data_IF_674318385111
#
_entry.id   IF_674318385111
#
_cell.length_a   1.000
_cell.length_b   1.000
_cell.length_c   1.000
_cell.angle_alpha   90.00
_cell.angle_beta   90.00
_cell.angle_gamma   90.00
#
_symmetry.space_group_name_H-M   'P 1'
#
loop_
_entity.id
_entity.type
_entity.pdbx_description
1 polymer ?
#
# COMPACT_ATOMS: atom_id res chain seq x y z
N UNK A 1 44.75 38.19 19.29
CA UNK A 1 43.58 38.54 19.92
C UNK A 1 42.28 38.24 19.82
N UNK A 2 42.00 38.11 18.19
CA UNK A 2 40.69 37.53 17.27
C UNK A 2 40.47 36.04 17.61
N UNK A 3 41.48 35.45 17.82
CA UNK A 3 41.51 34.05 17.35
C UNK A 3 40.93 32.97 18.31
N UNK A 4 40.76 33.76 20.02
CA UNK A 4 39.78 32.90 20.96
C UNK A 4 38.59 33.22 20.66
N UNK A 5 38.18 34.43 19.93
CA UNK A 5 36.78 34.58 19.63
C UNK A 5 35.63 33.52 18.41
N UNK A 6 37.05 33.06 17.25
CA UNK A 6 36.59 31.65 16.75
C UNK A 6 36.34 30.42 17.49
N UNK A 7 37.62 30.83 17.98
CA UNK A 7 37.23 29.14 19.00
C UNK A 7 35.65 29.05 19.64
N UNK A 8 35.85 30.37 20.69
CA UNK A 8 34.57 30.18 21.27
C UNK A 8 33.07 30.12 20.40
N UNK A 9 32.92 30.74 19.23
CA UNK A 9 32.10 30.59 18.10
C UNK A 9 31.70 29.34 17.49
N UNK A 10 32.64 28.69 17.44
CA UNK A 10 32.77 27.11 16.93
C UNK A 10 32.34 26.20 18.02
N UNK A 11 32.44 26.65 19.45
CA UNK A 11 32.31 26.01 20.45
C UNK A 11 30.75 25.91 20.10
N UNK A 12 30.02 27.16 20.86
CA UNK A 12 28.76 27.27 20.98
C UNK A 12 27.99 27.16 19.63
N UNK A 13 28.74 26.80 18.74
CA UNK A 13 28.05 25.90 17.06
C UNK A 13 27.58 24.51 17.31
N UNK A 14 28.74 24.03 18.02
CA UNK A 14 28.77 22.89 18.14
C UNK A 14 27.96 21.96 19.45
N UNK A 15 27.38 23.02 20.42
CA UNK A 15 26.95 22.69 21.36
C UNK A 15 25.11 23.09 21.03
N UNK A 16 24.66 24.12 20.20
CA UNK A 16 24.05 24.04 19.42
C UNK A 16 23.35 22.91 18.67
N UNK A 17 24.43 22.78 17.96
CA UNK A 17 24.10 21.76 17.19
C UNK A 17 23.95 20.16 17.68
N UNK A 18 24.62 19.53 18.53
CA UNK A 18 24.18 18.75 19.17
C UNK A 18 23.00 18.47 19.96
N UNK A 19 22.88 19.68 20.59
CA UNK A 19 21.12 20.09 21.46
C UNK A 19 20.32 19.71 20.29
N UNK A 20 20.08 20.46 18.90
CA UNK A 20 19.66 20.15 17.76
C UNK A 20 19.44 18.55 17.31
N UNK A 21 20.21 18.26 17.67
CA UNK A 21 20.30 16.72 16.92
C UNK A 21 20.28 15.62 18.26
N UNK A 22 20.55 16.15 19.58
CA UNK A 22 19.54 15.53 20.70
C UNK A 22 18.08 15.76 20.79
N UNK A 23 17.69 16.52 20.39
CA UNK A 23 15.89 16.81 20.08
C UNK A 23 15.64 16.54 19.01
N UNK A 24 16.17 16.13 17.65
CA UNK A 24 15.54 15.23 16.69
C UNK A 24 15.35 13.85 16.80
N UNK A 25 16.50 13.61 17.68
CA UNK A 25 16.22 11.59 17.88
C UNK A 25 15.22 11.70 19.09
N UNK A 26 15.19 12.73 19.76
CA UNK A 26 13.59 12.14 20.94
C UNK A 26 12.65 12.28 20.40
N UNK A 27 12.67 13.06 19.27
CA UNK A 27 11.35 13.27 18.26
C UNK A 27 11.07 12.50 17.44
N UNK A 28 11.88 11.59 17.14
CA UNK A 28 11.88 10.22 16.22
C UNK A 28 11.79 8.58 17.49
N UNK A 29 12.35 9.34 18.26
CA UNK A 29 12.12 8.29 19.67
C UNK A 29 10.61 8.11 20.15
N UNK A 30 9.89 9.31 20.46
CA UNK A 30 8.85 9.37 20.35
C UNK A 30 7.57 9.01 19.94
N UNK A 31 8.40 9.09 18.70
CA UNK A 31 7.09 8.70 17.29
C UNK A 31 7.62 7.35 17.02
N UNK A 32 8.43 6.59 17.26
CA UNK A 32 8.54 5.35 17.37
C UNK A 32 7.60 4.68 18.97
N UNK A 33 7.99 5.12 19.60
CA UNK A 33 7.21 4.43 20.83
C UNK A 33 5.90 5.21 20.81
N UNK A 34 5.56 5.98 20.33
CA UNK A 34 4.24 6.08 19.73
C UNK A 34 3.41 4.86 18.95
N UNK A 35 4.13 4.66 17.78
CA UNK A 35 3.86 4.04 16.92
C UNK A 35 3.76 2.42 17.81
N UNK A 36 5.15 2.15 18.19
CA UNK A 36 4.61 0.72 18.78
C UNK A 36 3.67 0.51 20.19
N UNK A 37 3.30 1.74 21.07
CA UNK A 37 2.30 1.92 21.51
C UNK A 37 0.88 1.40 21.29
N UNK A 38 0.76 2.60 19.96
CA UNK A 38 -0.71 2.02 19.19
C UNK A 38 -0.51 -0.01 18.64
N UNK A 39 0.68 -0.28 18.54
CA UNK A 39 0.65 -1.64 18.09
C UNK A 39 0.46 -2.42 19.44
N UNK A 40 0.65 -2.02 20.58
CA UNK A 40 0.83 -2.45 21.74
C UNK A 40 -0.61 -2.62 23.35
N UNK A 41 -1.38 -1.57 22.23
CA UNK A 41 -2.84 -1.04 23.03
C UNK A 41 -4.04 -1.87 22.49
N UNK A 42 -3.78 -2.39 20.70
CA UNK A 42 -4.32 -3.14 20.52
C UNK A 42 -4.39 -4.52 20.97
N UNK A 43 -3.37 -5.08 21.86
CA UNK A 43 -3.04 -6.59 22.18
C UNK A 43 -3.37 -6.79 24.43
N UNK A 44 -4.01 -5.98 24.58
CA UNK A 44 -4.14 -6.69 25.78
C UNK A 44 -5.66 -6.11 27.01
N UNK A 45 -6.45 -6.67 27.46
CA UNK A 45 -7.55 -6.19 27.73
C UNK A 45 -7.55 -5.82 29.28
N UNK A 46 -8.64 -4.96 29.98
CA UNK A 46 -8.47 -4.78 31.18
C UNK A 46 -8.20 -4.97 32.47
N UNK A 47 -7.53 -4.30 33.01
CA UNK A 47 -7.76 -4.52 34.35
C UNK A 47 -7.46 -2.75 35.35
N UNK A 48 -8.19 -2.23 35.85
CA UNK A 48 -8.40 -2.23 37.43
C UNK A 48 -6.93 -0.52 38.10
N UNK A 49 -7.55 0.33 38.34
CA UNK A 49 -7.57 1.34 39.53
C UNK A 49 -6.03 1.62 39.39
N UNK A 50 -5.29 3.24 40.12
CA UNK A 50 -6.66 3.87 41.15
C UNK A 50 -6.53 5.49 40.86
N UNK A 51 -7.23 6.32 41.67
CA UNK A 51 -7.58 7.74 41.51
C UNK A 51 -6.49 8.20 42.59
N UNK A 52 -6.07 9.38 43.27
CA UNK A 52 -6.94 10.35 43.21
C UNK A 52 -7.12 12.19 43.17
N UNK A 53 -7.28 13.01 43.31
CA UNK A 53 -8.13 14.33 43.71
C UNK A 53 -7.35 15.38 43.12
N UNK A 54 -7.08 16.69 42.93
CA UNK A 54 -8.60 17.42 42.96
C UNK A 54 -8.46 19.26 42.66
N UNK A 55 -10.31 19.66 42.64
CA UNK A 55 -10.20 20.89 42.71
C UNK A 55 -9.83 21.93 41.16
N UNK A 56 -10.28 22.97 40.82
CA UNK A 56 -11.18 23.62 40.75
C UNK A 56 -12.46 24.29 40.35
N UNK A 57 -13.84 24.93 40.75
CA UNK A 57 -14.57 26.07 40.92
C UNK A 57 -15.07 26.75 38.71
N UNK A 58 -15.89 26.75 38.70
CA UNK A 58 -16.54 28.02 38.38
C UNK A 58 -16.99 28.68 37.16
N UNK A 59 -17.84 28.50 36.34
CA UNK A 59 -18.43 29.35 34.84
C UNK A 59 -19.69 29.22 34.47
N UNK A 60 -20.48 30.29 33.84
CA UNK A 60 -22.36 29.84 33.46
C UNK A 60 -22.44 30.49 32.11
N UNK A 61 -23.26 29.90 31.42
CA UNK A 61 -24.03 30.54 30.79
C UNK A 61 -24.57 29.15 30.02
N UNK A 62 -26.18 28.83 29.44
CA UNK A 62 -26.90 29.95 28.97
C UNK A 62 -26.57 30.23 27.62
N UNK A 63 -27.08 30.20 25.94
CA UNK A 63 -28.29 29.19 25.85
C UNK A 63 -27.72 28.99 24.14
N UNK A 64 -28.38 28.13 23.21
CA UNK A 64 -29.88 27.81 23.04
C UNK A 64 -30.34 26.58 22.80
N UNK A 65 -31.44 25.70 23.15
CA UNK A 65 -32.17 24.96 21.59
C UNK A 65 -32.97 26.03 21.33
N UNK A 66 -33.91 24.66 20.16
CA UNK A 66 -34.56 23.38 20.57
C UNK A 66 -34.63 22.88 19.11
N UNK A 67 -35.34 21.70 19.19
CA UNK A 67 -36.41 20.62 18.75
C UNK A 67 -36.59 20.71 17.44
N UNK A 68 -36.98 19.44 16.65
CA UNK A 68 -38.33 18.99 16.52
C UNK A 68 -38.38 17.10 16.70
N UNK A 69 -38.82 16.47 18.04
CA UNK A 69 -40.19 16.07 18.01
C UNK A 69 -40.95 15.24 17.39
N UNK A 70 -40.89 13.80 17.32
CA UNK A 70 -42.06 13.26 17.27
C UNK A 70 -41.53 12.26 18.70
N UNK A 71 -42.61 12.17 19.89
CA UNK A 71 -44.19 12.43 20.08
C UNK A 71 -44.66 11.70 20.37
N UNK A 72 -44.71 10.59 21.61
CA UNK A 72 -45.04 9.77 21.66
C UNK A 72 -46.79 9.61 22.49
N UNK A 73 -47.31 8.54 22.41
CA UNK A 73 -48.93 8.51 22.33
C UNK A 73 -49.37 7.77 23.88
N UNK A 74 -49.04 8.42 24.66
CA UNK A 74 -50.07 8.49 26.20
C UNK A 74 -50.61 6.98 26.65
N UNK A 75 -50.22 7.56 28.04
CA UNK A 75 -50.92 6.93 29.17
C UNK A 75 -50.73 5.33 29.68
N UNK A 76 -50.27 5.31 31.38
CA UNK A 76 -50.81 4.61 32.82
C UNK A 76 -50.12 3.12 32.44
N UNK A 77 -49.68 3.06 33.63
CA UNK A 77 -50.07 2.65 35.16
C UNK A 77 -49.02 1.69 35.64
N UNK A 78 -49.14 2.33 37.28
CA UNK A 78 -48.17 1.71 38.48
C UNK A 78 -47.56 0.06 38.47
N UNK A 79 -45.99 0.75 39.03
CA UNK A 79 -45.83 -0.63 39.66
C UNK A 79 -46.19 -2.29 40.02
N UNK A 80 -45.21 -2.49 39.70
CA UNK A 80 -44.76 -4.07 40.69
C UNK A 80 -43.62 -4.68 40.00
N UNK A 81 -42.88 -5.64 40.89
CA UNK A 81 -41.21 -6.21 40.36
C UNK A 81 -41.96 -7.62 39.56
N UNK A 82 -41.08 -8.10 38.90
CA UNK A 82 -41.19 -8.81 38.31
C UNK A 82 -40.14 -9.67 37.04
N UNK A 83 -39.53 -10.19 36.99
CA UNK A 83 -38.43 -10.48 35.92
C UNK A 83 -39.06 -11.12 34.72
N UNK A 84 -38.65 -11.29 33.29
CA UNK A 84 -38.67 -11.94 32.26
C UNK A 84 -37.69 -11.84 30.64
N UNK A 85 -37.40 -12.38 31.11
CA UNK A 85 -36.23 -12.40 30.04
C UNK A 85 -36.67 -12.42 28.57
N UNK A 86 -36.28 -10.71 28.57
CA UNK A 86 -36.48 -10.46 27.13
C UNK A 86 -35.85 -11.02 25.52
N UNK A 87 -36.01 -12.26 25.34
CA UNK A 87 -35.60 -12.55 24.10
C UNK A 87 -35.97 -11.85 23.29
N UNK A 88 -34.95 -10.94 22.67
CA UNK A 88 -35.13 -10.07 21.26
C UNK A 88 -35.38 -10.80 20.27
N UNK A 89 -36.72 -11.44 19.72
CA UNK A 89 -36.84 -11.79 18.45
C UNK A 89 -36.56 -10.47 17.53
N UNK A 90 -35.46 -10.85 17.36
CA UNK A 90 -34.51 -10.44 15.76
C UNK A 90 -35.49 -11.33 14.91
N UNK A 91 -36.68 -10.84 13.89
CA UNK A 91 -37.45 -11.03 13.17
C UNK A 91 -36.20 -10.67 11.93
N UNK A 92 -35.44 -11.84 11.44
CA UNK A 92 -34.02 -11.90 11.29
C UNK A 92 -34.67 -11.48 9.08
N UNK A 93 -34.18 -10.11 9.07
CA UNK A 93 -34.26 -9.86 7.41
C UNK A 93 -34.20 -10.68 6.45
N UNK A 94 -35.19 -11.53 5.95
CA UNK A 94 -35.01 -12.49 4.68
C UNK A 94 -34.32 -11.77 3.55
N UNK A 95 -32.80 -13.05 3.30
CA UNK A 95 -32.01 -12.26 2.62
C UNK A 95 -32.47 -12.44 0.78
N UNK A 96 -33.31 -11.34 0.35
CA UNK A 96 -33.85 -11.74 -0.82
C UNK A 96 -33.12 -13.00 -1.81
N UNK A 97 -33.80 -13.22 -2.85
CA UNK A 97 -33.54 -14.42 -3.44
C UNK A 97 -32.09 -13.91 -4.56
N UNK A 98 -32.45 -12.71 -4.91
CA UNK A 98 -31.09 -11.93 -5.50
C UNK A 98 -29.85 -11.78 -4.18
N UNK A 99 -29.81 -12.35 -2.66
CA UNK A 99 -29.02 -11.96 -2.39
C UNK A 99 -28.08 -13.19 -2.14
N UNK A 100 -29.10 -14.06 -2.20
CA UNK A 100 -28.90 -15.69 -1.79
C UNK A 100 -27.96 -16.18 -3.60
N UNK A 101 -28.52 -15.74 -4.39
CA UNK A 101 -27.90 -15.66 -5.77
C UNK A 101 -26.63 -15.04 -5.90
N UNK A 102 -26.53 -13.69 -5.79
CA UNK A 102 -25.48 -12.67 -5.39
C UNK A 102 -24.49 -13.87 -4.75
N UNK A 103 -24.30 -14.10 -3.79
CA UNK A 103 -23.68 -14.66 -2.44
C UNK A 103 -22.90 -16.04 -2.98
N UNK A 104 -23.97 -16.96 -3.78
CA UNK A 104 -23.16 -17.64 -4.57
C UNK A 104 -22.58 -17.80 -5.38
N UNK A 105 -22.94 -16.94 -6.68
CA UNK A 105 -21.99 -16.50 -7.37
C UNK A 105 -21.03 -15.79 -7.63
N UNK A 106 -21.08 -15.17 -6.28
CA UNK A 106 -19.68 -14.19 -5.72
C UNK A 106 -18.60 -15.38 -5.23
N UNK A 107 -19.63 -16.24 -4.57
CA UNK A 107 -18.30 -17.73 -4.12
C UNK A 107 -18.03 -18.48 -5.08
N UNK A 108 -18.98 -18.69 -6.13
CA UNK A 108 -18.17 -19.38 -7.58
C UNK A 108 -17.29 -19.00 -8.45
N UNK A 109 -17.25 -17.53 -8.26
CA UNK A 109 -16.43 -16.50 -8.94
C UNK A 109 -15.06 -16.17 -8.35
N UNK A 110 -15.11 -16.79 -6.80
CA UNK A 110 -14.00 -17.07 -5.99
C UNK A 110 -12.91 -18.35 -6.13
N UNK A 111 -13.81 -18.92 -6.43
CA UNK A 111 -13.40 -20.21 -6.26
C UNK A 111 -12.60 -21.05 -7.72
N UNK A 112 -13.44 -20.37 -8.77
CA UNK A 112 -12.77 -20.63 -10.64
C UNK A 112 -11.68 -19.27 -10.52
N UNK A 113 -11.51 -18.47 -9.19
CA UNK A 113 -10.24 -17.43 -9.56
C UNK A 113 -8.96 -18.02 -9.22
N UNK A 114 -8.80 -19.17 -8.12
CA UNK A 114 -7.80 -19.74 -7.74
C UNK A 114 -7.60 -20.64 -8.81
N UNK A 115 -8.62 -21.34 -9.82
CA UNK A 115 -7.98 -22.28 -10.93
C UNK A 115 -7.92 -21.79 -12.24
N UNK A 116 -6.40 -21.38 -12.10
CA UNK A 116 -5.85 -20.41 -13.56
C UNK A 116 -6.05 -21.42 -14.77
N UNK A 117 -7.32 -22.24 -15.06
CA UNK A 117 -7.19 -22.67 -16.31
C UNK A 117 -8.19 -21.79 -16.86
N UNK A 118 -8.86 -20.83 -16.50
CA UNK A 118 -10.13 -19.93 -17.06
C UNK A 118 -9.28 -18.74 -16.82
N UNK A 119 -8.97 -18.00 -17.83
CA UNK A 119 -8.91 -16.74 -18.05
C UNK A 119 -9.70 -16.11 -18.85
N UNK A 120 -10.38 -14.74 -17.75
CA UNK A 120 -11.23 -13.68 -18.26
C UNK A 120 -10.62 -12.65 -18.02
N UNK A 121 -11.32 -11.46 -19.41
CA UNK A 121 -10.27 -10.65 -19.67
C UNK A 121 -10.31 -9.55 -18.51
N UNK A 122 -9.87 -8.86 -18.58
CA UNK A 122 -9.43 -7.94 -17.60
C UNK A 122 -10.36 -6.27 -17.69
N UNK A 123 -10.76 -6.05 -18.45
CA UNK A 123 -12.29 -5.80 -18.99
C UNK A 123 -13.23 -5.74 -18.07
N UNK A 124 -13.64 -6.95 -18.37
CA UNK A 124 -14.63 -7.93 -17.38
C UNK A 124 -14.20 -7.94 -15.70
N UNK A 125 -13.28 -8.15 -15.91
CA UNK A 125 -12.96 -8.59 -14.32
C UNK A 125 -13.22 -7.10 -13.47
N UNK A 126 -12.46 -5.90 -14.35
CA UNK A 126 -13.18 -4.92 -13.55
C UNK A 126 -14.20 -4.29 -13.44
N UNK A 127 -15.03 -4.62 -14.58
CA UNK A 127 -16.57 -4.59 -14.59
C UNK A 127 -16.92 -5.30 -13.30
N UNK A 128 -16.69 -6.90 -13.41
CA UNK A 128 -17.41 -7.29 -12.06
C UNK A 128 -17.27 -7.10 -11.10
N UNK A 129 -15.94 -6.41 -10.83
CA UNK A 129 -15.37 -5.60 -9.34
C UNK A 129 -16.21 -4.13 -9.36
N UNK A 130 -16.64 -3.58 -10.41
CA UNK A 130 -16.98 -2.53 -10.23
C UNK A 130 -18.80 -2.65 -9.69
N UNK A 131 -19.34 -3.43 -10.34
CA UNK A 131 -20.62 -4.13 -9.47
C UNK A 131 -20.96 -4.41 -8.20
N UNK A 132 -19.80 -5.16 -7.98
CA UNK A 132 -19.71 -6.15 -6.58
C UNK A 132 -19.51 -4.65 -5.59
N UNK A 133 -18.81 -4.09 -5.65
CA UNK A 133 -18.83 -2.73 -4.88
C UNK A 133 -19.56 -1.65 -4.72
N UNK A 134 -20.44 -1.86 -6.10
CA UNK A 134 -21.70 -1.10 -6.05
C UNK A 134 -22.86 -1.97 -5.12
N UNK A 135 -22.75 -3.22 -5.46
CA UNK A 135 -24.08 -3.59 -4.74
C UNK A 135 -23.58 -4.05 -3.03
N UNK A 136 -22.13 -3.76 -2.73
CA UNK A 136 -21.90 -4.22 -1.23
C UNK A 136 -21.41 -2.92 -0.39
N UNK A 137 -21.27 -1.53 -1.10
CA UNK A 137 -20.95 -0.35 -0.99
C UNK A 137 -21.76 1.04 -1.60
N UNK A 138 -22.24 0.55 -2.35
CA UNK A 138 -22.98 1.44 -3.11
C UNK A 138 -22.23 2.65 -4.25
N UNK A 139 -22.60 3.57 -4.42
CA UNK A 139 -22.34 4.34 -5.76
C UNK A 139 -20.72 5.02 -5.22
N UNK A 140 -19.26 5.38 -5.89
CA UNK A 140 -18.09 5.65 -5.80
C UNK A 140 -18.16 6.78 -4.84
N UNK A 141 -17.62 6.93 -3.63
CA UNK A 141 -17.48 7.96 -3.11
C UNK A 141 -15.83 7.84 -2.44
N UNK A 142 -14.62 7.07 -2.72
CA UNK A 142 -13.96 6.99 -2.54
C UNK A 142 -12.73 8.12 -3.17
N UNK A 143 -11.96 8.56 -2.36
CA UNK A 143 -11.11 9.66 -3.46
C UNK A 143 -10.28 9.22 -4.57
N UNK A 144 -10.00 9.61 -5.57
CA UNK A 144 -9.11 9.12 -6.55
C UNK A 144 -7.73 8.67 -6.12
N UNK A 145 -7.26 7.43 -6.40
CA UNK A 145 -5.69 6.99 -5.87
C UNK A 145 -4.99 7.83 -6.75
N UNK A 146 -3.71 7.46 -6.40
CA UNK A 146 -2.75 8.30 -7.39
C UNK A 146 -2.38 7.72 -8.83
N UNK A 147 -1.91 8.98 -9.54
CA UNK A 147 -1.18 8.19 -10.93
C UNK A 147 -0.44 7.41 -11.25
N UNK A 148 0.28 7.58 -9.93
CA UNK A 148 0.87 5.85 -10.19
C UNK A 148 0.78 4.39 -9.79
N UNK A 149 -0.19 4.33 -9.22
CA UNK A 149 -1.27 3.30 -8.87
C UNK A 149 -2.26 2.65 -9.77
N UNK A 150 -1.28 2.66 -10.86
CA UNK A 150 -2.33 2.20 -12.49
C UNK A 150 -3.82 1.13 -11.88
N UNK A 151 -3.43 0.09 -11.08
CA UNK A 151 -4.22 -0.83 -11.09
C UNK A 151 -5.15 -0.66 -9.97
N UNK A 152 -5.31 0.49 -8.90
CA UNK A 152 -6.07 0.74 -8.12
C UNK A 152 -7.04 1.85 -8.68
N UNK A 153 -6.28 2.48 -10.02
CA UNK A 153 -6.89 3.59 -10.41
C UNK A 153 -7.90 2.79 -11.84
N UNK A 154 -7.23 1.92 -12.30
CA UNK A 154 -8.10 1.08 -13.28
C UNK A 154 -9.35 0.80 -12.22
N UNK A 155 -9.50 0.03 -10.96
CA UNK A 155 -10.26 -0.69 -10.38
C UNK A 155 -11.52 0.75 -9.88
N UNK A 156 -10.76 1.67 -9.69
CA UNK A 156 -11.73 3.07 -9.04
C UNK A 156 -12.84 3.60 -10.50
N UNK A 157 -11.72 4.03 -11.47
CA UNK A 157 -12.39 4.49 -12.57
C UNK A 157 -13.62 3.05 -12.87
N UNK A 158 -13.58 2.16 -13.28
CA UNK A 158 -14.75 1.27 -12.90
C UNK A 158 -15.56 1.48 -12.40
N UNK A 159 -15.61 1.59 -11.24
CA UNK A 159 -16.49 1.36 -10.40
C UNK A 159 -16.99 3.72 -10.31
N UNK A 160 -16.30 4.13 -10.78
CA UNK A 160 -16.88 5.38 -10.93
C UNK A 160 -17.73 5.40 -12.63
N UNK A 161 -17.19 4.95 -13.75
CA UNK A 161 -17.77 4.81 -14.72
C UNK A 161 -19.46 3.78 -14.22
N UNK A 162 -19.66 3.48 -13.28
CA UNK A 162 -21.04 2.75 -13.00
C UNK A 162 -22.14 4.24 -12.23
N UNK A 163 -21.26 4.76 -12.17
CA UNK A 163 -21.99 6.06 -11.29
C UNK A 163 -23.26 5.57 -10.08
N UNK A 164 -23.88 6.43 -9.96
CA UNK A 164 -25.18 6.25 -8.85
C UNK A 164 -26.44 5.07 -9.47
N UNK A 165 -26.05 3.73 -9.89
CA UNK A 165 -26.71 2.72 -10.28
C UNK A 165 -27.32 2.00 -8.36
N UNK A 166 -28.62 1.72 -8.08
CA UNK A 166 -29.01 1.11 -6.90
C UNK A 166 -28.15 -0.55 -6.96
N UNK A 167 -27.89 -0.46 -5.44
CA UNK A 167 -27.35 -2.21 -5.75
C UNK A 167 -27.97 -3.51 -6.23
N UNK A 168 -29.27 -2.95 -5.92
CA UNK A 168 -30.39 -4.44 -6.39
C UNK A 168 -29.88 -4.43 -8.33
N UNK A 169 -29.91 -3.25 -8.75
CA UNK A 169 -29.79 -3.26 -10.73
C UNK A 169 -28.11 -3.78 -10.22
N UNK A 170 -27.44 -3.62 -9.55
CA UNK A 170 -26.01 -3.93 -9.40
C UNK A 170 -25.60 -5.20 -9.30
N UNK A 171 -26.37 -5.63 -8.58
CA UNK A 171 -26.18 -7.38 -8.40
C UNK A 171 -26.90 -8.17 -9.60
N UNK A 172 -28.00 -7.70 -10.13
CA UNK A 172 -28.53 -8.16 -11.42
C UNK A 172 -27.59 -8.54 -12.41
N UNK A 173 -26.90 -7.28 -12.57
CA UNK A 173 -26.44 -7.22 -13.77
C UNK A 173 -25.16 -7.87 -13.37
N UNK A 174 -24.19 -8.30 -12.04
CA UNK A 174 -23.35 -8.87 -12.05
C UNK A 174 -23.85 -10.36 -12.45
N UNK A 175 -24.81 -11.11 -11.31
CA UNK A 175 -25.06 -12.16 -11.94
C UNK A 175 -25.60 -12.37 -13.62
N UNK A 176 -25.57 -11.47 -14.21
CA UNK A 176 -25.50 -11.57 -15.75
C UNK A 176 -24.68 -11.85 -16.82
N UNK A 177 -23.25 -11.14 -15.84
CA UNK A 177 -22.16 -11.47 -16.67
C UNK A 177 -21.26 -13.29 -16.11
N UNK A 178 -22.01 -13.34 -14.51
CA UNK A 178 -21.36 -14.53 -14.19
C UNK A 178 -21.68 -15.53 -15.13
N UNK A 179 -23.28 -15.56 -15.22
CA UNK A 179 -23.93 -16.46 -16.22
C UNK A 179 -23.60 -16.41 -17.80
N UNK A 180 -22.94 -15.48 -17.95
CA UNK A 180 -22.60 -15.64 -19.88
C UNK A 180 -21.40 -16.16 -19.67
N UNK A 181 -20.56 -15.56 -18.44
CA UNK A 181 -19.31 -16.44 -18.57
C UNK A 181 -18.76 -17.87 -17.98
N UNK A 182 -19.90 -18.02 -16.96
CA UNK A 182 -19.79 -19.20 -16.54
C UNK A 182 -20.99 -20.32 -16.13
N UNK A 183 -21.81 -20.76 -17.40
CA UNK A 183 -23.02 -21.31 -16.83
C UNK A 183 -23.28 -22.37 -16.18
N UNK A 184 -21.90 -23.04 -15.88
CA UNK A 184 -21.89 -24.59 -15.13
C UNK A 184 -22.06 -24.05 -13.52
N UNK A 185 -22.04 -22.41 -13.18
CA UNK A 185 -22.90 -22.00 -11.59
C UNK A 185 -24.05 -21.84 -11.24
N UNK A 186 -24.61 -22.42 -12.40
CA UNK A 186 -26.38 -22.37 -11.78
C UNK A 186 -26.34 -23.92 -11.44
N UNK A 187 -25.90 -24.92 -12.13
CA UNK A 187 -25.43 -26.38 -11.33
C UNK A 187 -25.25 -26.61 -10.11
N UNK A 188 -24.60 -25.72 -9.70
CA UNK A 188 -24.12 -25.75 -8.20
C UNK A 188 -24.77 -24.66 -7.19
N UNK A 189 -26.00 -23.88 -7.73
CA UNK A 189 -26.98 -23.16 -7.16
C UNK A 189 -28.74 -24.07 -6.85
N UNK A 190 -28.34 -24.99 -8.11
CA UNK A 190 -30.03 -26.06 -8.02
C UNK A 190 -29.54 -26.92 -6.79
N UNK A 191 -28.73 -27.16 -6.57
CA UNK A 191 -28.28 -28.00 -5.61
C UNK A 191 -29.45 -27.48 -3.82
N UNK A 192 -28.82 -26.48 -3.43
CA UNK A 192 -29.60 -26.36 -2.76
C UNK A 192 -30.45 -26.31 -2.02
N UNK A 193 -31.25 -25.78 -2.87
CA UNK A 193 -33.14 -26.07 -2.83
C UNK A 193 -33.46 -27.67 -2.13
N UNK A 194 -32.48 -28.53 -2.02
CA UNK A 194 -33.10 -29.86 -1.48
C UNK A 194 -32.18 -30.37 -0.08
N UNK A 195 -31.95 -29.76 0.90
CA UNK A 195 -31.32 -30.42 2.16
C UNK A 195 -31.97 -30.02 3.33
N UNK A 196 -32.96 -29.55 3.84
CA UNK A 196 -33.63 -29.40 4.98
C UNK A 196 -34.41 -30.36 5.08
N UNK A 197 -34.07 -31.52 6.23
CA UNK A 197 -34.15 -32.11 7.47
C UNK A 197 -32.94 -33.16 7.94
N UNK A 198 -32.21 -32.85 8.38
CA UNK A 198 -31.47 -33.56 10.16
C UNK A 198 -31.01 -32.72 10.55
N UNK A 199 -31.08 -32.33 11.76
CA UNK A 199 -30.42 -32.36 12.76
C UNK A 199 -28.47 -31.81 13.14
N UNK A 200 -28.79 -30.73 13.54
CA UNK A 200 -27.68 -30.34 14.64
C UNK A 200 -26.40 -29.92 14.94
N UNK A 201 -26.06 -28.84 15.23
CA UNK A 201 -24.79 -28.35 15.76
C UNK A 201 -23.95 -27.45 15.33
N UNK A 202 -24.07 -26.33 15.65
CA UNK A 202 -22.85 -25.16 15.89
C UNK A 202 -22.10 -24.79 14.36
N UNK A 203 -22.37 -24.03 13.70
CA UNK A 203 -21.50 -22.94 13.17
C UNK A 203 -22.50 -21.37 12.83
N UNK A 204 -22.98 -20.61 14.14
CA UNK A 204 -24.04 -19.30 14.01
C UNK A 204 -22.26 -18.44 13.68
N UNK A 205 -21.72 -18.03 12.75
CA UNK A 205 -20.54 -17.49 12.16
C UNK A 205 -19.87 -17.10 10.89
N UNK A 206 -20.85 -17.36 10.04
CA UNK A 206 -20.77 -16.69 8.50
C UNK A 206 -21.57 -15.51 8.24
N UNK A 207 -21.69 -14.64 9.51
CA UNK A 207 -22.14 -12.93 9.79
C UNK A 207 -21.18 -12.20 9.30
N UNK A 208 -20.11 -12.66 9.38
CA UNK A 208 -19.04 -11.65 9.36
C UNK A 208 -18.97 -10.69 7.53
N UNK A 209 -18.49 -9.37 7.62
CA UNK A 209 -18.71 -8.67 6.58
C UNK A 209 -17.92 -10.00 5.10
N UNK A 210 -18.79 -9.45 4.02
CA UNK A 210 -18.18 -10.91 3.30
C UNK A 210 -16.60 -10.60 2.68
N UNK A 211 -16.24 -12.00 3.30
CA UNK A 211 -14.50 -11.60 2.97
C UNK A 211 -14.37 -11.09 1.50
N UNK A 212 -12.96 -10.93 1.38
CA UNK A 212 -12.44 -10.34 -0.11
C UNK A 212 -12.63 -11.29 -0.88
N UNK A 213 -13.56 -11.46 -1.73
CA UNK A 213 -13.62 -12.45 -3.15
C UNK A 213 -12.60 -11.97 -4.15
N UNK A 214 -12.76 -10.82 -4.32
CA UNK A 214 -11.83 -10.10 -5.46
C UNK A 214 -10.62 -9.69 -4.90
N UNK A 215 -9.94 -9.78 -3.51
CA UNK A 215 -8.57 -10.26 -3.70
C UNK A 215 -8.22 -11.54 -4.47
N UNK A 216 -8.46 -11.81 -4.56
CA UNK A 216 -8.28 -12.87 -5.12
C UNK A 216 -8.30 -12.91 -6.50
N UNK A 217 -9.46 -12.43 -7.09
CA UNK A 217 -9.44 -12.41 -8.72
C UNK A 217 -8.80 -11.10 -9.40
N UNK A 218 -8.51 -9.79 -8.84
CA UNK A 218 -7.64 -9.11 -9.22
C UNK A 218 -6.06 -9.00 -8.41
N UNK A 219 -5.80 -10.23 -8.16
CA UNK A 219 -4.36 -10.44 -7.36
C UNK A 219 -3.05 -10.92 -7.51
N UNK A 220 -2.87 -11.05 -9.08
CA UNK A 220 -1.69 -12.07 -9.39
C UNK A 220 -1.00 -11.56 -10.48
N UNK A 221 -1.68 -10.54 -11.46
CA UNK A 221 -0.90 -9.98 -12.59
C UNK A 221 0.19 -8.59 -11.95
N UNK A 222 -0.65 -7.91 -11.40
CA UNK A 222 -0.07 -6.92 -10.14
C UNK A 222 0.93 -7.33 -9.16
N UNK A 223 0.70 -8.08 -8.37
CA UNK A 223 1.27 -8.50 -7.26
C UNK A 223 2.36 -9.28 -7.16
N UNK A 224 2.59 -10.35 -8.69
CA UNK A 224 3.92 -10.64 -9.46
C UNK A 224 4.73 -8.83 -10.16
N UNK A 225 4.11 -8.39 -10.19
CA UNK A 225 4.45 -7.08 -11.20
C UNK A 225 5.60 -6.23 -9.58
N UNK A 226 4.43 -5.75 -8.92
CA UNK A 226 5.15 -4.85 -8.16
C UNK A 226 5.82 -5.68 -7.39
N UNK A 227 6.13 -6.97 -7.15
CA UNK A 227 7.46 -8.39 -6.73
C UNK A 227 8.43 -8.44 -7.19
N UNK A 228 7.91 -8.69 -8.84
CA UNK A 228 9.00 -8.33 -9.66
C UNK A 228 10.20 -7.42 -10.43
N UNK A 229 9.23 -5.66 -9.96
CA UNK A 229 10.20 -4.30 -10.10
C UNK A 229 10.87 -4.51 -8.91
N UNK A 230 10.30 -4.47 -7.55
CA UNK A 230 11.37 -4.72 -6.33
C UNK A 230 12.40 -5.96 -6.48
N UNK A 231 12.38 -6.95 -6.58
CA UNK A 231 12.65 -8.58 -7.12
C UNK A 231 14.25 -7.93 -7.95
N UNK A 232 14.14 -7.06 -9.22
CA UNK A 232 15.35 -6.62 -10.13
C UNK A 232 16.02 -5.98 -9.25
N UNK A 233 15.74 -4.89 -8.45
CA UNK A 233 16.74 -4.67 -7.44
C UNK A 233 17.33 -5.42 -6.39
N UNK A 234 16.80 -6.55 -6.22
CA UNK A 234 17.42 -7.52 -4.62
C UNK A 234 18.03 -8.00 -5.85
N UNK A 235 17.87 -8.76 -6.88
CA UNK A 235 18.78 -9.43 -7.43
C UNK A 235 20.23 -8.54 -8.10
N UNK A 236 20.21 -7.35 -8.07
CA UNK A 236 20.79 -6.36 -8.94
C UNK A 236 21.98 -5.72 -7.04
N UNK A 237 21.24 -6.00 -6.01
CA UNK A 237 22.38 -5.58 -5.30
C UNK A 237 22.67 -6.90 -4.14
N UNK A 238 22.51 -8.18 -4.55
CA UNK A 238 22.89 -9.57 -4.26
C UNK A 238 23.63 -10.15 -4.99
N UNK A 239 23.77 -9.45 -6.45
CA UNK A 239 24.68 -9.89 -7.36
C UNK A 239 24.55 -11.08 -8.31
N UNK A 240 23.31 -11.50 -8.60
CA UNK A 240 22.70 -12.61 -9.05
C UNK A 240 22.62 -11.85 -10.36
N UNK A 241 23.09 -12.78 -11.12
CA UNK A 241 22.86 -12.57 -12.89
C UNK A 241 22.25 -13.68 -13.32
N UNK A 242 21.76 -14.96 -12.85
CA UNK A 242 21.15 -15.29 -13.46
C UNK A 242 19.78 -15.40 -13.51
N UNK A 243 19.26 -14.44 -11.73
CA UNK A 243 17.95 -14.16 -11.77
C UNK A 243 17.82 -13.17 -12.63
N UNK A 244 18.46 -11.80 -12.35
CA UNK A 244 18.45 -10.74 -12.87
C UNK A 244 17.98 -11.21 -14.46
N UNK A 245 18.36 -11.76 -15.20
CA UNK A 245 18.81 -11.84 -16.82
C UNK A 245 17.26 -12.16 -17.08
N UNK A 246 16.72 -12.99 -16.13
CA UNK A 246 16.03 -14.00 -16.07
C UNK A 246 14.48 -12.58 -16.38
N UNK A 247 14.18 -11.87 -15.23
CA UNK A 247 13.41 -10.90 -14.72
C UNK A 247 13.67 -9.91 -16.17
N UNK A 248 14.91 -9.35 -16.62
CA UNK A 248 14.97 -8.43 -18.05
C UNK A 248 14.50 -9.38 -19.17
N UNK A 249 14.41 -10.98 -19.25
CA UNK A 249 13.81 -11.59 -19.94
C UNK A 249 12.75 -11.96 -20.57
N UNK A 250 11.58 -11.90 -18.96
CA UNK A 250 10.34 -11.83 -18.71
C UNK A 250 9.74 -10.68 -18.88
N UNK A 251 10.29 -9.62 -19.52
CA UNK A 251 9.77 -8.20 -19.58
C UNK A 251 9.58 -7.38 -19.13
N UNK A 252 10.60 -7.19 -17.40
CA UNK A 252 10.79 -5.74 -16.72
C UNK A 252 11.64 -4.87 -16.85
N UNK A 253 11.17 -3.77 -17.24
CA UNK A 253 12.03 -2.85 -17.72
C UNK A 253 13.84 -2.46 -16.67
N UNK A 254 14.26 -2.54 -17.76
CA UNK A 254 15.80 -2.37 -16.95
C UNK A 254 16.46 -1.17 -15.96
N UNK A 255 15.38 0.03 -16.33
CA UNK A 255 15.38 1.21 -15.67
C UNK A 255 14.53 1.63 -14.74
N UNK A 256 13.94 0.38 -14.55
CA UNK A 256 12.21 0.52 -12.84
C UNK A 256 13.36 1.40 -12.00
N UNK A 257 12.33 2.11 -11.09
CA UNK A 257 12.66 2.55 -10.05
C UNK A 257 11.89 2.28 -8.77
N UNK A 258 13.18 1.91 -7.79
CA UNK A 258 12.46 2.09 -6.64
C UNK A 258 11.67 3.28 -6.14
N UNK A 259 11.11 2.76 -4.77
CA UNK A 259 10.64 3.49 -4.00
C UNK A 259 11.48 5.35 -3.21
N UNK A 260 13.20 4.92 -3.96
CA UNK A 260 13.90 5.80 -3.64
C UNK A 260 14.30 6.50 -4.88
N UNK A 261 13.37 6.84 -5.81
CA UNK A 261 13.91 6.74 -7.26
C UNK A 261 15.54 5.66 -8.00
N UNK A 262 16.06 5.04 -7.51
CA UNK A 262 16.94 4.49 -7.81
C UNK A 262 16.45 3.33 -8.66
N UNK A 263 17.48 2.87 -9.80
CA UNK A 263 17.88 2.07 -11.13
C UNK A 263 18.24 0.98 -10.38
N UNK A 264 18.16 -0.74 -10.77
CA UNK A 264 19.08 -1.47 -10.32
C UNK A 264 20.31 -1.41 -10.49
N UNK A 265 21.05 0.02 -11.75
CA UNK A 265 22.01 -0.14 -12.26
C UNK A 265 22.87 0.85 -10.34
N UNK A 266 22.27 1.57 -9.97
CA UNK A 266 22.31 2.26 -8.57
C UNK A 266 23.22 0.91 -7.48
N UNK A 267 22.32 0.10 -7.33
CA UNK A 267 22.20 -1.11 -6.33
C UNK A 267 23.72 -2.20 -6.63
N UNK A 268 23.71 -1.95 -7.99
CA UNK A 268 24.92 -3.09 -8.36
C UNK A 268 26.01 -2.05 -8.40
N UNK A 269 26.61 -1.02 -8.45
CA UNK A 269 27.37 -0.16 -8.30
C UNK A 269 27.28 -0.14 -6.98
N UNK A 270 26.60 0.36 -5.80
CA UNK A 270 26.81 0.50 -4.25
C UNK A 270 27.48 -0.93 -3.49
N UNK A 271 26.89 -2.19 -4.17
CA UNK A 271 27.31 -3.53 -3.69
C UNK A 271 28.67 -3.56 -4.68
N UNK A 272 29.14 -3.45 -5.43
CA UNK A 272 30.26 -3.08 -6.27
C UNK A 272 29.92 -4.38 -7.50
N UNK A 273 29.27 -5.15 -7.74
CA UNK A 273 28.75 -6.18 -8.72
C UNK A 273 29.42 -5.77 -10.34
N UNK A 274 30.55 -5.29 -10.52
CA UNK A 274 30.96 -5.14 -12.00
C UNK A 274 30.50 -6.23 -13.05
N UNK A 275 30.16 -7.61 -12.86
CA UNK A 275 29.53 -8.30 -13.41
C UNK A 275 27.96 -7.48 -14.23
N UNK A 276 27.13 -7.16 -12.95
CA UNK A 276 25.94 -6.79 -13.08
C UNK A 276 25.82 -5.67 -13.50
N UNK A 277 27.01 -4.38 -13.43
CA UNK A 277 27.02 -3.46 -14.01
C UNK A 277 27.24 -3.78 -15.58
N UNK A 278 27.72 -4.49 -16.17
CA UNK A 278 28.19 -4.81 -17.66
C UNK A 278 26.92 -5.50 -17.85
N UNK A 279 26.63 -6.22 -17.34
CA UNK A 279 24.82 -7.10 -17.46
C UNK A 279 24.16 -6.04 -18.19
N UNK A 280 23.72 -5.13 -17.38
CA UNK A 280 22.43 -3.81 -17.16
C UNK A 280 22.50 -3.14 -18.78
N UNK A 281 23.96 -2.46 -18.55
CA UNK A 281 24.64 -1.94 -19.16
C UNK A 281 24.23 -2.41 -21.12
N UNK A 282 24.93 -4.00 -20.86
CA UNK A 282 24.50 -4.75 -22.44
C UNK A 282 23.25 -4.95 -22.68
N UNK A 283 22.27 -4.50 -21.22
CA UNK A 283 21.07 -4.93 -22.13
C UNK A 283 20.10 -2.95 -21.99
N UNK A 284 20.85 -2.23 -22.10
CA UNK A 284 20.70 -0.80 -22.46
C UNK A 284 19.90 0.06 -21.06
N UNK A 285 20.54 -0.51 -20.03
CA UNK A 285 20.26 0.22 -19.15
C UNK A 285 20.61 1.90 -19.03
N UNK A 286 19.98 2.70 -18.43
CA UNK A 286 20.56 4.25 -18.48
C UNK A 286 21.55 4.15 -17.74
N UNK A 287 22.58 4.94 -17.82
CA UNK A 287 23.79 5.25 -17.39
C UNK A 287 24.05 6.31 -16.64
N UNK A 288 23.18 7.01 -16.60
CA UNK A 288 22.92 8.67 -16.31
C UNK A 288 21.36 8.97 -15.90
N UNK A 289 20.66 7.65 -15.40
CA UNK A 289 19.54 7.64 -14.62
C UNK A 289 20.10 8.55 -13.12
N UNK A 290 18.63 9.01 -12.78
CA UNK A 290 19.45 10.18 -11.71
C UNK A 290 17.93 9.31 -10.86
N UNK A 291 18.53 8.93 -9.42
CA UNK A 291 17.18 9.08 -8.13
C UNK A 291 16.63 9.94 -7.89
N UNK A 292 16.17 10.09 -6.42
CA UNK A 292 15.54 11.08 -6.28
C UNK A 292 16.46 12.26 -5.14
N UNK A 293 17.27 11.60 -4.89
CA UNK A 293 18.69 13.51 -4.71
C UNK A 293 19.49 13.31 -5.99
N UNK A 294 19.23 12.80 -6.72
CA UNK A 294 20.01 13.44 -8.43
C UNK A 294 21.02 12.65 -8.20
N UNK A 295 20.91 11.93 -7.82
CA UNK A 295 22.84 11.17 -7.66
C UNK A 295 22.68 10.15 -8.62
N UNK A 296 23.25 10.10 -9.52
CA UNK A 296 23.92 9.19 -10.72
C UNK A 296 24.48 8.02 -10.24
N UNK A 297 24.60 6.48 -10.81
CA UNK A 297 25.21 5.94 -10.52
C UNK A 297 26.77 5.87 -10.74
N UNK A 298 27.26 7.03 -11.36
CA UNK A 298 29.01 7.21 -11.03
C UNK A 298 29.27 7.86 -9.78
N UNK A 299 28.10 8.47 -9.08
CA UNK A 299 28.15 9.51 -8.02
C UNK A 299 28.09 7.97 -6.83
N UNK A 300 27.82 7.18 -6.90
CA UNK A 300 27.53 5.88 -5.87
C UNK A 300 29.02 5.38 -6.12
N UNK A 301 29.27 5.16 -7.05
CA UNK A 301 30.34 4.47 -7.74
C UNK A 301 31.96 5.28 -7.20
N UNK A 302 31.53 6.64 -6.70
CA UNK A 302 32.12 7.29 -6.05
C UNK A 302 32.36 7.50 -4.87
N UNK A 303 30.99 7.81 -3.94
CA UNK A 303 31.54 7.28 -2.60
C UNK A 303 31.25 6.30 -1.78
N UNK A 304 31.30 4.93 -2.90
CA UNK A 304 31.61 3.57 -2.35
C UNK A 304 33.01 3.00 -2.79
N UNK A 305 34.16 4.36 -3.41
CA UNK A 305 35.25 3.95 -4.10
C UNK A 305 35.40 3.27 -4.84
N UNK A 306 34.42 2.52 -5.81
CA UNK A 306 34.30 1.68 -7.08
C UNK A 306 35.17 2.17 -8.00
N UNK A 307 36.29 2.24 -8.35
CA UNK A 307 37.31 2.76 -9.10
C UNK A 307 36.91 2.19 -10.17
N UNK A 308 37.02 0.88 -10.43
CA UNK A 308 36.91 -0.73 -11.65
C UNK A 308 35.50 0.06 -12.31
N UNK A 309 34.80 0.12 -11.60
CA UNK A 309 33.24 0.47 -12.00
C UNK A 309 32.78 1.53 -12.79
N UNK A 310 33.68 2.63 -11.95
CA UNK A 310 33.33 3.89 -12.38
C UNK A 310 34.02 3.86 -13.52
N UNK A 311 35.15 3.42 -13.73
CA UNK A 311 36.12 3.76 -15.19
C UNK A 311 35.29 2.68 -16.30
N UNK A 312 34.64 1.74 -16.15
CA UNK A 312 33.76 0.95 -16.90
C UNK A 312 32.74 1.96 -16.76
N UNK A 313 32.03 2.66 -16.15
CA UNK A 313 30.45 3.41 -16.24
C UNK A 313 30.77 4.98 -17.40
N UNK A 314 32.03 5.50 -16.95
CA UNK A 314 32.58 6.65 -17.93
C UNK A 314 33.31 5.77 -19.12
N UNK A 315 33.60 5.29 -19.66
CA UNK A 315 33.71 4.27 -20.57
C UNK A 315 32.27 3.81 -21.82
N UNK A 316 31.09 3.78 -20.63
CA UNK A 316 30.00 3.63 -21.42
C UNK A 316 28.77 4.65 -21.56
N UNK A 317 29.81 5.85 -21.14
CA UNK A 317 29.35 7.30 -21.73
C UNK A 317 28.39 7.69 -20.20
N UNK A 318 28.32 7.06 -19.18
CA UNK A 318 28.42 7.88 -17.79
C UNK A 318 29.14 9.34 -18.35
N UNK A 319 27.95 10.62 -17.49
CA UNK A 319 28.25 12.15 -17.86
C UNK A 319 28.78 12.51 -16.04
N UNK A 320 30.12 13.05 -16.48
CA UNK A 320 31.28 12.79 -15.12
C UNK A 320 30.61 14.79 -14.65
N UNK A 321 30.27 15.14 -15.25
CA UNK A 321 29.16 16.84 -15.03
C UNK A 321 28.20 16.75 -14.47
N UNK A 322 27.28 15.76 -14.64
CA UNK A 322 25.95 15.34 -13.84
C UNK A 322 26.25 15.75 -11.91
N UNK A 323 25.11 16.79 -11.70
CA UNK A 323 25.16 17.83 -10.67
C UNK A 323 24.19 16.60 -9.57
N UNK A 324 24.52 16.35 -8.31
CA UNK A 324 22.69 16.07 -7.56
C UNK A 324 22.19 17.09 -6.76
N UNK A 325 21.12 17.61 -6.18
CA UNK A 325 20.52 18.15 -5.62
C UNK A 325 21.26 19.35 -4.50
N UNK A 326 22.26 18.93 -4.51
CA UNK A 326 23.55 19.47 -3.19
C UNK A 326 24.29 20.73 -3.87
N UNK A 327 24.20 20.28 -5.75
CA UNK A 327 25.47 20.52 -6.69
C UNK A 327 26.57 20.14 -7.13
N UNK A 328 26.59 18.79 -6.67
CA UNK A 328 28.02 18.48 -6.12
C UNK A 328 27.98 17.90 -7.74
N UNK A 329 29.29 17.11 -8.49
CA UNK A 329 28.91 16.22 -9.24
C UNK A 329 29.98 15.00 -8.81
N UNK A 330 29.93 13.79 -9.20
CA UNK A 330 30.81 12.54 -9.26
C UNK A 330 32.02 13.03 -8.52
N UNK A 331 33.10 13.57 -8.91
CA UNK A 331 34.13 14.22 -8.60
C UNK A 331 34.20 14.51 -7.25
N UNK A 332 33.45 15.63 -7.23
CA UNK A 332 33.24 16.47 -6.20
C UNK A 332 33.45 15.51 -4.88
N UNK A 333 32.32 14.60 -4.64
CA UNK A 333 32.18 13.90 -3.63
C UNK A 333 32.82 12.33 -4.20
N UNK A 334 34.13 12.68 -4.77
CA UNK A 334 35.19 11.55 -4.63
C UNK A 334 36.43 11.34 -3.56
N UNK A 335 35.88 11.33 -2.63
CA UNK A 335 37.60 11.16 -1.28
C UNK A 335 38.77 10.86 -2.00
N UNK A 336 38.78 9.38 -2.90
CA UNK A 336 39.85 9.16 -3.25
C UNK A 336 40.54 9.76 -4.64
N UNK A 337 41.52 10.80 -4.39
CA UNK A 337 41.87 11.03 -6.12
C UNK A 337 41.85 10.41 -7.47
N UNK A 338 40.97 10.07 -8.35
CA UNK A 338 41.42 9.61 -9.33
C UNK A 338 41.39 10.31 -10.26
N UNK A 339 42.93 10.12 -10.81
CA UNK A 339 43.48 10.80 -11.96
C UNK A 339 42.84 11.03 -13.38
N UNK A 340 41.78 10.04 -13.52
CA UNK A 340 41.14 10.02 -15.20
C UNK A 340 39.81 10.60 -14.91
N UNK A 341 39.39 10.47 -13.74
CA UNK A 341 37.73 11.14 -13.59
C UNK A 341 37.91 12.79 -13.95
N UNK A 342 39.11 13.29 -13.04
CA UNK A 342 39.47 14.93 -13.31
C UNK A 342 39.52 15.64 -14.49
N UNK A 343 40.15 14.44 -15.30
CA UNK A 343 40.72 14.81 -16.88
C UNK A 343 39.90 14.78 -18.03
N UNK A 344 38.08 13.36 -17.62
CA UNK A 344 37.21 13.76 -18.40
C UNK A 344 36.73 14.66 -18.66
N UNK A 345 37.13 16.24 -18.31
CA UNK A 345 36.39 17.26 -18.30
C UNK A 345 37.21 18.14 -19.56
N UNK A 346 38.28 17.52 -20.20
CA UNK A 346 39.39 18.63 -20.39
C UNK A 346 39.35 18.20 -22.05
N UNK A 347 38.49 17.59 -22.72
CA UNK A 347 38.08 17.02 -24.24
C UNK A 347 37.10 16.54 -24.73
N UNK A 348 36.50 18.07 -24.97
CA UNK A 348 35.03 18.41 -24.76
C UNK A 348 35.51 19.35 -26.07
#
# INVERSE_FOLDING_TARGET
MADWQQYLQSIIFGLIFSFLLAKLFSIIFAFRDENLRITRADSSEAEEKTSPEEADTIGVSEDTEPLIQRNDGGLKGSSVSGGEDSDDDWEGVESTELDEAFSAATAFVAATAADRSHKVSNEVQLQLYGLYKIATEGPCTAPQPSALKMTARAKWQAWQKLGAMPPEEAMEKYLDIVTELFPSWLDGSANKKKGEESSGAHNADTRGPMGPVFSTFIGEEDSENELKLDEIHAFAREGDDENLLKCIESGVPVDVKDSEGRAPLHWAVDRGHLNITKLLLSRNADVNAKDLEGQTSLHYAAVCERADIAEFLVKHGADVEIKDNEGDCARDVCELHWPWLQQASVHN
#
